data_IF_038625820101
#
_entry.id   IF_038625820101
#
_cell.length_a   1.000
_cell.length_b   1.000
_cell.length_c   1.000
_cell.angle_alpha   90.00
_cell.angle_beta   90.00
_cell.angle_gamma   90.00
#
_symmetry.space_group_name_H-M   'P 1'
#
loop_
_entity.id
_entity.type
_entity.pdbx_description
1 polymer ?
#
# COMPACT_ATOMS: atom_id res chain seq x y z
N UNK A 1 21.71 -10.83 20.12
CA UNK A 1 20.84 -10.29 18.95
C UNK A 1 20.98 -9.16 18.82
N UNK A 2 21.66 -8.41 18.00
CA UNK A 2 20.65 -6.88 17.84
C UNK A 2 19.88 -6.55 16.92
N UNK A 3 18.69 -5.95 17.39
CA UNK A 3 17.86 -5.90 16.65
C UNK A 3 17.81 -4.72 15.45
N UNK A 4 17.64 -5.04 14.53
CA UNK A 4 17.88 -3.97 12.94
C UNK A 4 17.43 -2.53 13.61
N UNK A 5 18.15 -1.57 13.28
CA UNK A 5 18.43 -0.50 13.84
C UNK A 5 17.23 0.27 12.55
N UNK A 6 15.83 0.59 13.57
CA UNK A 6 15.09 0.97 12.47
C UNK A 6 15.33 2.43 11.85
N UNK A 7 15.07 2.01 10.33
CA UNK A 7 15.60 2.93 9.47
C UNK A 7 14.39 4.37 9.74
N UNK A 8 14.30 5.44 10.36
CA UNK A 8 13.42 6.61 10.22
C UNK A 8 13.40 7.28 8.72
N UNK A 9 14.23 7.56 8.50
CA UNK A 9 14.72 8.22 7.30
C UNK A 9 13.86 7.62 5.94
N UNK A 10 13.54 6.43 5.92
CA UNK A 10 12.71 5.89 4.18
C UNK A 10 11.24 6.20 4.86
N UNK A 11 10.97 6.10 6.10
CA UNK A 11 9.57 6.69 6.65
C UNK A 11 9.28 7.96 6.60
N UNK A 12 10.24 8.71 6.46
CA UNK A 12 9.62 10.42 6.64
C UNK A 12 9.49 10.78 5.10
N UNK A 13 10.50 10.32 4.26
CA UNK A 13 10.46 9.96 2.95
C UNK A 13 9.04 9.32 2.03
N UNK A 14 8.74 8.16 2.63
CA UNK A 14 7.46 8.06 2.33
C UNK A 14 6.31 8.49 2.55
N UNK A 15 6.38 9.43 3.95
CA UNK A 15 5.26 10.20 4.74
C UNK A 15 5.24 11.60 3.79
N UNK A 16 6.01 11.94 2.94
CA UNK A 16 5.93 13.07 2.03
C UNK A 16 4.95 13.22 1.10
N UNK A 17 5.28 11.58 0.51
CA UNK A 17 4.30 11.58 -0.98
C UNK A 17 3.14 10.82 -1.06
N UNK A 18 2.47 10.28 0.23
CA UNK A 18 1.47 9.36 0.35
C UNK A 18 1.90 8.31 -0.84
N UNK A 19 2.30 6.90 -0.47
CA UNK A 19 2.62 5.89 -1.09
C UNK A 19 1.30 4.80 -0.89
N UNK A 20 1.05 3.90 -1.74
CA UNK A 20 0.00 2.92 -1.87
C UNK A 20 1.09 1.86 -2.29
N UNK A 21 1.24 1.11 -1.77
CA UNK A 21 1.35 -0.92 -1.87
C UNK A 21 0.75 -1.60 -2.08
N UNK A 22 0.67 -2.03 -3.54
CA UNK A 22 -0.16 -2.85 -3.79
C UNK A 22 0.77 -4.32 -3.75
N UNK A 23 -0.13 -5.24 -2.83
CA UNK A 23 0.35 -6.60 -2.18
C UNK A 23 -0.71 -8.04 -2.67
N UNK A 24 0.21 -9.00 -3.50
CA UNK A 24 -0.86 -9.93 -3.31
C UNK A 24 -0.75 -11.05 -2.34
N UNK A 25 -1.21 -10.47 -1.21
CA UNK A 25 -1.20 -11.81 0.19
C UNK A 25 -2.60 -11.90 0.24
N UNK A 26 -3.11 -13.20 0.31
CA UNK A 26 -4.14 -13.68 0.76
C UNK A 26 -4.25 -13.83 2.72
N UNK A 27 -3.22 -13.67 3.13
CA UNK A 27 -3.01 -13.38 4.74
C UNK A 27 -2.95 -12.24 4.92
N UNK A 28 -2.67 -10.73 3.70
CA UNK A 28 -2.94 -9.07 4.18
C UNK A 28 -3.58 -9.04 5.36
N UNK A 29 -4.89 -9.42 5.39
CA UNK A 29 -5.93 -8.94 6.95
C UNK A 29 -5.44 -10.04 7.36
N UNK A 30 -4.83 -11.51 7.65
CA UNK A 30 -4.25 -11.71 9.11
C UNK A 30 -3.41 -11.31 9.95
N UNK A 31 -1.65 -10.95 8.17
CA UNK A 31 -0.72 -10.32 8.44
C UNK A 31 -0.97 -8.85 9.22
N UNK A 32 -1.73 -7.86 8.77
CA UNK A 32 -1.91 -6.71 9.25
C UNK A 32 -2.63 -7.05 10.70
N UNK A 33 -3.29 -7.72 10.65
CA UNK A 33 -4.12 -7.67 12.36
C UNK A 33 -3.55 -8.49 13.68
N UNK A 34 -2.13 -9.30 12.94
CA UNK A 34 -1.38 -9.48 14.08
C UNK A 34 0.16 -8.48 14.42
N UNK A 35 -0.21 -7.17 13.81
CA UNK A 35 0.90 -6.25 13.81
C UNK A 35 2.43 -7.12 13.19
N UNK A 36 2.73 -8.18 13.09
CA UNK A 36 3.60 -9.13 12.43
C UNK A 36 3.75 -8.92 11.36
N UNK A 37 4.16 -7.28 10.50
CA UNK A 37 5.02 -6.95 9.87
C UNK A 37 3.92 -5.93 8.61
N UNK A 38 3.94 -5.50 8.28
CA UNK A 38 5.21 -4.79 7.42
C UNK A 38 5.26 -2.98 7.30
N UNK A 39 5.24 -2.74 8.70
CA UNK A 39 5.96 -1.33 8.62
C UNK A 39 5.81 -0.48 9.89
N UNK A 40 4.43 -1.32 10.87
CA UNK A 40 3.91 0.04 11.79
C UNK A 40 4.95 -0.86 12.99
N UNK A 41 6.08 -1.98 12.89
CA UNK A 41 6.43 -2.11 14.00
C UNK A 41 7.97 -1.58 13.92
N UNK A 42 8.09 -1.17 12.63
CA UNK A 42 9.39 -0.81 12.13
C UNK A 42 9.93 0.28 12.17
N UNK A 43 8.37 1.31 11.72
CA UNK A 43 8.19 2.48 12.01
C UNK A 43 8.02 3.56 13.20
N UNK A 44 7.42 2.73 14.24
CA UNK A 44 6.88 2.70 15.33
C UNK A 44 5.64 3.50 15.09
N UNK A 45 5.17 3.30 14.72
CA UNK A 45 3.47 3.60 14.67
C UNK A 45 2.49 2.69 14.64
N UNK A 46 1.39 3.49 14.89
CA UNK A 46 -0.13 2.60 15.21
C UNK A 46 -0.46 2.39 13.85
N UNK A 47 -1.14 1.08 13.52
CA UNK A 47 -2.03 0.86 12.41
C UNK A 47 -3.42 1.67 12.78
N UNK A 48 -3.71 1.98 11.51
CA UNK A 48 -5.07 2.71 11.34
C UNK A 48 -4.61 4.20 11.15
N UNK A 49 -3.17 4.72 11.84
CA UNK A 49 -2.62 6.28 11.62
C UNK A 49 -2.06 6.36 10.45
N UNK A 50 -0.75 6.66 10.70
CA UNK A 50 -0.11 6.77 8.94
C UNK A 50 0.36 5.20 8.34
N UNK A 51 0.51 3.99 9.09
CA UNK A 51 0.07 3.02 8.09
C UNK A 51 -1.31 2.28 8.28
N UNK A 52 -1.71 2.40 7.11
CA UNK A 52 -3.18 2.16 7.12
C UNK A 52 -3.13 0.82 5.83
N UNK A 53 -4.51 -0.11 5.88
CA UNK A 53 -4.96 -0.71 4.74
C UNK A 53 -6.71 -1.44 4.16
N UNK A 54 -6.27 -1.75 2.93
CA UNK A 54 -7.78 -1.16 2.08
C UNK A 54 -7.86 -3.07 1.06
N UNK A 55 -8.34 -4.00 2.03
CA UNK A 55 -9.01 -5.00 1.20
C UNK A 55 -10.54 -5.38 1.38
N UNK A 56 -10.66 -6.32 0.64
CA UNK A 56 -11.78 -6.54 0.78
C UNK A 56 -13.35 -6.38 1.56
N UNK A 57 -13.76 -5.69 2.10
CA UNK A 57 -15.14 -5.65 3.31
C UNK A 57 -14.51 -5.57 4.00
N UNK A 58 -13.35 -4.65 4.29
CA UNK A 58 -12.89 -3.89 5.43
C UNK A 58 -11.09 -2.89 5.08
N UNK A 59 -11.51 -1.52 5.64
CA UNK A 59 -10.99 -0.34 5.15
C UNK A 59 -10.61 -0.02 6.75
N UNK A 60 -9.08 -0.21 6.46
CA UNK A 60 -8.45 0.43 8.05
C UNK A 60 -7.21 1.36 7.84
N UNK A 61 -7.95 3.23 7.13
CA UNK A 61 -7.72 3.97 6.75
C UNK A 61 -7.81 5.29 7.53
N UNK A 62 -7.23 6.26 7.80
CA UNK A 62 -7.84 7.41 7.68
C UNK A 62 -7.49 8.76 6.72
N UNK A 63 -7.70 10.04 6.91
CA UNK A 63 -6.86 10.94 6.32
C UNK A 63 -5.46 10.94 6.56
N UNK A 64 -5.00 10.30 7.39
CA UNK A 64 -3.87 10.84 8.10
C UNK A 64 -2.56 9.92 7.41
N UNK A 65 -3.01 8.66 6.89
CA UNK A 65 -2.79 7.52 5.98
C UNK A 65 -2.22 7.87 5.12
N UNK A 66 -0.50 7.87 5.39
CA UNK A 66 0.37 8.22 4.37
C UNK A 66 0.80 6.52 3.70
N UNK A 67 1.08 5.71 4.22
CA UNK A 67 1.04 4.36 3.64
C UNK A 67 0.08 3.18 3.49
N UNK A 68 -0.42 2.94 2.56
CA UNK A 68 -1.65 2.22 2.36
C UNK A 68 -1.03 0.73 1.68
N UNK A 69 -1.10 -0.39 2.44
CA UNK A 69 -1.54 -1.33 1.95
C UNK A 69 -2.67 -1.94 1.50
N UNK A 70 -3.26 -2.68 -0.07
CA UNK A 70 -4.11 -2.84 -0.84
C UNK A 70 -3.74 -4.22 -1.43
N UNK A 71 -5.11 -5.02 -1.57
CA UNK A 71 -5.07 -5.90 -2.42
C UNK A 71 -5.61 -5.34 -4.02
N UNK A 72 -5.48 -5.76 -5.10
CA UNK A 72 -5.61 -5.64 -6.63
C UNK A 72 -6.50 -5.43 -6.91
N UNK A 73 -7.78 -5.64 -5.72
CA UNK A 73 -9.21 -5.21 -6.70
C UNK A 73 -9.34 -4.43 -5.57
N UNK A 74 -9.04 -3.74 -4.78
CA UNK A 74 -8.93 -2.26 -4.06
C UNK A 74 -8.01 -0.90 -4.84
N UNK A 75 -7.28 -1.88 -5.22
CA UNK A 75 -6.12 -0.50 -6.12
C UNK A 75 -7.13 -0.24 -7.67
N UNK A 76 -7.82 -0.93 -8.07
CA UNK A 76 -8.97 -1.24 -9.35
C UNK A 76 -9.85 -0.53 -8.48
N UNK A 77 -10.91 -0.27 -7.98
CA UNK A 77 -11.52 0.40 -7.50
C UNK A 77 -11.00 1.77 -7.14
N UNK A 78 -9.75 2.19 -6.36
CA UNK A 78 -9.46 2.90 -6.21
C UNK A 78 -8.70 4.03 -7.70
N UNK A 79 -7.98 3.59 -8.64
CA UNK A 79 -7.87 4.17 -9.83
C UNK A 79 -9.22 4.17 -10.44
N UNK A 80 -10.78 3.67 -10.14
CA UNK A 80 -11.33 3.72 -11.25
C UNK A 80 -12.50 5.24 -10.36
N UNK A 81 -12.16 5.43 -9.24
CA UNK A 81 -12.79 6.31 -8.18
C UNK A 81 -11.75 7.61 -8.74
N UNK A 82 -10.81 7.48 -8.45
CA UNK A 82 -9.63 8.70 -8.99
C UNK A 82 -8.43 8.41 -10.00
N UNK A 83 -9.03 8.10 -11.57
CA UNK A 83 -8.27 7.70 -12.49
C UNK A 83 -7.11 8.26 -12.81
N UNK A 84 -6.63 9.46 -12.18
CA UNK A 84 -5.59 10.15 -11.96
C UNK A 84 -4.41 9.08 -11.21
N UNK A 85 -4.72 8.84 -10.08
CA UNK A 85 -4.25 8.21 -8.72
C UNK A 85 -3.19 9.60 -8.21
N UNK A 86 -3.91 10.61 -8.23
CA UNK A 86 -2.93 12.29 -8.10
C UNK A 86 -2.67 12.12 -6.46
N UNK A 87 -3.62 11.50 -5.50
CA UNK A 87 -3.60 11.42 -4.50
C UNK A 87 -2.45 10.85 -4.01
N UNK A 88 -1.68 9.87 -4.62
CA UNK A 88 -0.48 9.42 -4.31
C UNK A 88 1.06 9.46 -5.29
N UNK A 89 1.50 10.12 -4.60
CA UNK A 89 2.82 10.70 -5.23
C UNK A 89 4.26 9.20 -5.49
N UNK A 90 3.48 8.07 -4.70
CA UNK A 90 4.22 6.58 -4.78
C UNK A 90 2.98 5.46 -5.33
N UNK A 91 3.69 4.66 -6.35
CA UNK A 91 2.35 3.38 -6.40
C UNK A 91 3.75 2.13 -6.28
N UNK A 92 3.65 1.59 -5.43
CA UNK A 92 4.64 -0.04 -5.31
C UNK A 92 3.76 -0.79 -6.25
N UNK A 93 4.33 -1.27 -6.96
CA UNK A 93 3.42 -2.85 -7.32
C UNK A 93 4.01 -4.17 -7.01
N UNK A 94 4.38 -4.75 -5.83
CA UNK A 94 4.77 -5.77 -5.65
C UNK A 94 4.11 -7.15 -5.76
N UNK A 95 4.83 -7.93 -6.95
CA UNK A 95 4.04 -9.49 -7.37
C UNK A 95 3.77 -8.69 -8.69
N UNK A 96 3.79 -7.74 -9.39
CA UNK A 96 3.98 -7.44 -10.75
C UNK A 96 3.62 -8.35 -12.01
N UNK A 97 4.72 -9.47 -11.42
CA UNK A 97 5.03 -10.51 -12.66
C UNK A 97 3.98 -12.01 -12.70
N UNK A 98 2.88 -11.55 -11.52
CA UNK A 98 1.84 -12.69 -11.66
C UNK A 98 0.95 -11.80 -12.84
N UNK A 99 0.78 -13.63 -13.23
CA UNK A 99 -0.60 -12.99 -14.35
C UNK A 99 -1.75 -13.16 -14.36
N UNK A 100 -2.40 -11.62 -13.52
CA UNK A 100 -3.84 -11.76 -13.44
C UNK A 100 -4.81 -10.68 -14.09
N UNK A 101 -6.03 -10.56 -14.47
CA UNK A 101 -6.44 -9.65 -15.26
C UNK A 101 -6.48 -8.45 -14.42
N UNK A 102 -6.52 -8.11 -12.79
CA UNK A 102 -6.76 -7.32 -12.38
C UNK A 102 -5.16 -6.35 -12.77
N UNK A 103 -4.09 -7.14 -12.52
CA UNK A 103 -2.90 -6.67 -12.94
C UNK A 103 -2.59 -6.19 -13.80
N UNK A 104 -3.04 -6.66 -15.18
CA UNK A 104 -3.04 -6.45 -16.49
C UNK A 104 -3.77 -5.51 -16.99
N UNK A 105 -4.60 -5.24 -15.84
CA UNK A 105 -5.62 -3.65 -15.79
C UNK A 105 -4.95 -2.37 -15.66
N UNK A 106 -4.48 -2.96 -14.07
CA UNK A 106 -4.13 -1.89 -13.49
C UNK A 106 -2.08 -1.20 -14.37
N UNK A 107 -2.12 -2.28 -15.04
CA UNK A 107 -0.71 -2.07 -15.84
C UNK A 107 -0.92 -0.91 -16.87
N UNK A 108 -2.01 -1.63 -17.17
CA UNK A 108 -2.34 -1.05 -18.63
C UNK A 108 -2.72 0.49 -18.38
N UNK A 109 -3.67 1.13 -17.13
CA UNK A 109 -4.60 2.47 -16.29
C UNK A 109 -2.58 2.86 -15.99
N UNK A 110 -1.77 2.40 -15.49
CA UNK A 110 -0.75 2.91 -14.74
C UNK A 110 0.28 3.36 -16.58
N UNK A 111 0.35 2.85 -17.41
CA UNK A 111 0.96 2.97 -18.95
C UNK A 111 0.37 4.52 -19.26
N UNK A 112 -1.35 4.59 -19.31
CA UNK A 112 -1.83 5.68 -19.88
C UNK A 112 -1.38 6.78 -18.75
N UNK A 113 -1.60 6.71 -17.72
CA UNK A 113 -1.13 8.38 -16.89
C UNK A 113 0.43 8.49 -16.35
N UNK A 114 1.30 7.82 -16.87
CA UNK A 114 2.84 7.82 -16.76
C UNK A 114 3.15 8.14 -17.85
N UNK A 115 2.64 7.60 -19.33
CA UNK A 115 3.42 7.66 -20.72
C UNK A 115 2.79 9.07 -21.53
#
# INVERSE_FOLDING_TARGET
MLKPKKNKNNFQFLALMKTIVWKRTPQLPTILKNQKVLGCEEFDVALGHQVGYSVRFEDITTEHTVLKFCTDEMLVVEATRNPLLETYGIIVLDEAHERTLNNYLLMAHLKVITG
#
